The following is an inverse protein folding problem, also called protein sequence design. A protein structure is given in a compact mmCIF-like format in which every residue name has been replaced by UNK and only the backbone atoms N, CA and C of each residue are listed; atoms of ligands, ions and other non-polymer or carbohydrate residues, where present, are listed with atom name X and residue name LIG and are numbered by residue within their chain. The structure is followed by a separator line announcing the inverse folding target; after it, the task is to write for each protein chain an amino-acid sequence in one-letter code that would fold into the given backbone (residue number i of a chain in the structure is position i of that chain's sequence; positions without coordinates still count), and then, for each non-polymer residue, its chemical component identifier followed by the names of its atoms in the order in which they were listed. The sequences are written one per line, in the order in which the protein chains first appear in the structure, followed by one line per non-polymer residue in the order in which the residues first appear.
data_IF_936141856377
#
_entry.id   IF_936141856377
#
_cell.length_a   1.000
_cell.length_b   1.000
_cell.length_c   1.000
_cell.angle_alpha   90.00
_cell.angle_beta   90.00
_cell.angle_gamma   90.00
#
_symmetry.space_group_name_H-M   'P 1'
#
loop_
_entity.id
_entity.type
_entity.pdbx_description
1 polymer ?
#
# COMPACT_ATOMS: atom_id res chain seq x y z
N UNK A 1 5.12 17.17 -6.97
CA UNK A 1 6.61 17.79 -6.15
C UNK A 1 5.72 18.52 -4.65
N UNK A 2 4.59 18.57 -4.60
CA UNK A 2 3.97 19.05 -2.96
C UNK A 2 3.77 18.03 -2.17
N UNK A 3 3.84 16.78 -1.92
CA UNK A 3 4.10 15.71 -1.38
C UNK A 3 5.54 16.38 -0.32
N UNK A 4 6.44 16.43 -1.21
CA UNK A 4 7.97 16.79 -1.11
C UNK A 4 8.12 17.89 -0.05
N UNK A 5 6.78 19.01 -0.26
CA UNK A 5 7.28 20.51 0.90
C UNK A 5 7.13 19.80 1.98
N UNK A 6 6.34 18.81 2.41
CA UNK A 6 6.50 18.32 3.74
C UNK A 6 7.54 17.99 4.33
N UNK A 7 8.16 16.70 3.48
CA UNK A 7 9.81 16.52 3.80
C UNK A 7 11.10 17.66 3.22
N UNK A 8 10.50 18.46 2.36
CA UNK A 8 11.62 19.70 2.42
C UNK A 8 11.71 20.42 3.31
N UNK A 9 10.21 20.90 3.89
CA UNK A 9 10.24 21.71 4.94
C UNK A 9 10.77 21.43 6.24
N UNK A 10 10.71 19.95 6.82
CA UNK A 10 11.35 19.51 7.19
C UNK A 10 13.04 19.57 7.20
N UNK A 11 13.69 19.53 6.11
CA UNK A 11 15.16 20.34 5.77
C UNK A 11 15.34 21.30 6.05
N UNK A 12 14.75 22.52 5.40
CA UNK A 12 14.64 23.58 5.38
C UNK A 12 14.56 24.48 7.26
N UNK A 13 13.87 23.76 8.22
CA UNK A 13 13.50 24.09 9.52
C UNK A 13 14.95 23.42 10.37
N UNK A 14 15.69 22.41 9.80
CA UNK A 14 17.28 21.80 10.08
C UNK A 14 18.45 22.61 9.76
N UNK A 15 18.38 24.05 8.78
CA UNK A 15 19.52 24.68 8.80
C UNK A 15 20.02 25.20 10.00
N UNK A 16 19.40 25.61 11.13
CA UNK A 16 19.93 26.00 12.42
C UNK A 16 21.28 25.13 13.18
N UNK A 17 21.12 24.01 12.33
CA UNK A 17 22.76 23.56 12.82
C UNK A 17 23.79 23.97 12.66
N UNK A 18 24.15 24.33 11.96
CA UNK A 18 25.50 24.34 10.86
C UNK A 18 26.34 24.88 11.23
N UNK A 19 26.66 25.16 12.62
CA UNK A 19 27.93 25.56 13.25
C UNK A 19 29.72 24.93 13.02
N UNK A 20 29.12 23.96 12.38
CA UNK A 20 30.94 23.25 11.40
C UNK A 20 30.98 22.65 10.91
N UNK A 21 30.14 22.93 9.48
CA UNK A 21 30.38 22.33 8.54
C UNK A 21 31.69 22.77 7.63
N UNK A 22 32.06 22.26 7.06
CA UNK A 22 33.76 22.62 6.01
C UNK A 22 32.86 23.72 4.66
N UNK A 23 33.58 25.15 4.84
CA UNK A 23 32.72 26.05 3.51
C UNK A 23 32.21 24.73 1.83
N UNK A 24 33.61 23.49 2.09
CA UNK A 24 32.98 22.66 0.93
C UNK A 24 31.55 21.99 0.93
N UNK A 25 31.10 21.60 2.07
CA UNK A 25 30.87 21.04 2.75
C UNK A 25 28.95 21.70 2.52
N UNK A 26 28.92 23.16 3.10
CA UNK A 26 28.06 24.27 2.69
C UNK A 26 27.87 24.14 1.14
N UNK A 27 28.83 24.50 0.00
CA UNK A 27 28.55 24.63 -0.95
C UNK A 27 28.50 23.75 -1.79
N UNK A 28 28.74 22.40 -1.29
CA UNK A 28 28.14 21.22 -1.93
C UNK A 28 26.35 21.24 -1.61
N UNK A 29 25.60 21.81 -0.92
CA UNK A 29 24.65 21.63 -0.69
C UNK A 29 23.88 22.45 -0.64
N UNK A 30 24.46 23.53 -0.86
CA UNK A 30 23.82 25.00 -1.41
C UNK A 30 23.84 24.65 -3.14
N UNK A 31 24.80 23.48 -3.92
CA UNK A 31 24.87 23.29 -5.06
C UNK A 31 23.56 22.03 -5.56
N UNK A 32 23.18 21.14 -4.36
CA UNK A 32 22.16 20.30 -4.05
C UNK A 32 20.89 21.14 -4.50
N UNK A 33 20.96 22.30 -3.48
CA UNK A 33 19.03 22.76 -3.70
C UNK A 33 19.05 23.30 -5.02
N UNK A 34 20.42 24.28 -5.78
CA UNK A 34 20.10 24.33 -6.20
C UNK A 34 19.16 23.72 -7.94
N UNK A 35 20.66 22.45 -7.86
CA UNK A 35 20.04 21.47 -8.75
C UNK A 35 18.74 20.95 -8.79
N UNK A 36 18.41 20.97 -7.75
CA UNK A 36 17.25 20.23 -7.39
C UNK A 36 16.08 21.34 -7.50
N UNK A 37 16.22 22.89 -7.26
CA UNK A 37 15.53 23.64 -7.95
C UNK A 37 15.23 23.28 -9.78
N UNK A 38 16.08 23.25 -10.18
CA UNK A 38 16.25 23.09 -11.81
C UNK A 38 15.84 22.20 -12.46
N UNK A 39 15.32 20.90 -11.70
CA UNK A 39 15.10 19.47 -11.81
C UNK A 39 16.01 18.78 -12.15
N UNK A 40 17.71 19.00 -11.94
CA UNK A 40 18.87 18.38 -11.96
C UNK A 40 19.11 17.05 -11.17
N UNK A 41 18.35 16.20 -11.48
CA UNK A 41 17.80 15.10 -10.30
C UNK A 41 19.56 14.46 -10.64
N UNK A 42 20.21 14.39 -11.25
CA UNK A 42 21.48 13.84 -10.88
C UNK A 42 22.72 14.39 -10.79
N UNK A 43 22.63 15.52 -11.45
CA UNK A 43 23.44 16.90 -10.15
C UNK A 43 23.15 17.28 -8.88
N UNK A 44 22.06 16.98 -8.82
CA UNK A 44 21.47 17.10 -7.27
C UNK A 44 22.05 15.57 -6.43
N UNK A 45 21.83 14.55 -6.87
CA UNK A 45 22.52 13.09 -6.16
C UNK A 45 24.12 13.55 -6.23
N UNK A 46 24.76 13.90 -7.43
CA UNK A 46 26.33 14.09 -7.29
C UNK A 46 26.87 14.76 -6.03
N UNK A 47 25.94 16.16 -5.79
CA UNK A 47 26.47 17.39 -4.68
C UNK A 47 26.51 16.88 -3.24
N UNK A 48 25.18 15.66 -2.94
CA UNK A 48 25.19 14.98 -1.91
C UNK A 48 25.90 13.66 -1.40
N UNK A 49 25.82 13.02 -2.76
CA UNK A 49 27.42 12.00 -2.52
C UNK A 49 28.69 12.57 -2.14
N UNK A 50 29.25 13.82 -2.98
CA UNK A 50 30.50 14.39 -2.53
C UNK A 50 30.43 15.05 -1.37
N UNK A 51 29.06 15.36 -0.64
CA UNK A 51 29.09 16.19 0.20
C UNK A 51 29.46 15.24 1.92
N UNK A 52 28.43 13.89 1.53
CA UNK A 52 29.00 12.77 2.00
C UNK A 52 30.57 12.85 2.41
N UNK A 53 30.57 11.98 1.22
CA UNK A 53 32.59 11.90 1.04
C UNK A 53 33.62 13.04 2.21
N UNK A 54 33.09 14.31 2.40
CA UNK A 54 33.90 15.03 2.77
C UNK A 54 33.39 14.94 4.60
N UNK A 55 32.56 14.14 5.09
CA UNK A 55 32.45 13.35 6.13
C UNK A 55 31.56 12.32 6.23
N UNK A 56 32.41 11.22 6.05
CA UNK A 56 31.53 9.80 5.90
C UNK A 56 30.57 9.44 7.27
N UNK A 57 30.61 10.13 8.23
CA UNK A 57 30.35 9.29 10.06
C UNK A 57 29.18 10.62 10.13
N UNK A 58 29.28 11.40 9.26
CA UNK A 58 28.13 12.15 9.66
C UNK A 58 26.67 12.21 8.91
N UNK A 59 25.77 12.06 10.10
CA UNK A 59 24.35 11.49 9.97
C UNK A 59 23.58 12.20 9.46
N UNK A 60 23.98 13.94 9.43
CA UNK A 60 23.03 14.98 8.80
C UNK A 60 23.44 14.36 6.89
N UNK A 61 24.41 14.05 6.76
CA UNK A 61 24.98 14.24 4.88
C UNK A 61 24.64 12.73 4.90
N UNK A 62 24.46 11.72 5.45
CA UNK A 62 24.11 10.30 5.60
C UNK A 62 22.36 10.13 5.29
N UNK A 63 21.95 11.23 5.79
CA UNK A 63 20.44 11.28 6.67
C UNK A 63 19.74 11.97 4.89
N UNK A 64 20.33 12.95 4.36
CA UNK A 64 20.08 13.68 3.28
C UNK A 64 20.16 13.02 2.08
N UNK A 65 21.30 12.03 1.62
CA UNK A 65 21.39 11.23 0.75
C UNK A 65 20.32 10.01 0.42
N UNK A 66 20.13 9.68 1.40
CA UNK A 66 19.46 8.26 1.46
C UNK A 66 17.56 8.89 1.48
N UNK A 67 17.65 10.50 2.33
CA UNK A 67 16.41 10.61 1.84
C UNK A 67 15.96 11.06 0.21
N UNK A 68 17.06 11.87 -0.16
CA UNK A 68 16.75 11.91 -1.38
C UNK A 68 16.85 10.43 -2.65
N UNK A 69 17.25 9.24 -1.96
CA UNK A 69 17.51 8.21 -2.74
C UNK A 69 15.70 7.86 -2.58
N UNK A 70 15.63 7.72 -1.51
CA UNK A 70 14.17 6.84 -1.05
C UNK A 70 13.21 8.19 -1.88
N UNK A 71 13.55 9.49 -2.38
CA UNK A 71 12.29 9.79 -2.68
C UNK A 71 12.31 9.67 -4.93
N UNK A 72 13.87 9.70 -4.91
CA UNK A 72 14.21 10.06 -6.66
C UNK A 72 14.89 8.72 -7.18
N UNK A 73 15.22 7.78 -6.40
CA UNK A 73 15.63 6.51 -7.21
C UNK A 73 14.87 5.26 -6.94
N UNK A 74 14.56 5.53 -8.79
CA UNK A 74 13.94 3.74 -8.92
C UNK A 74 14.15 2.07 -7.80
N UNK A 75 15.78 2.11 -7.86
CA UNK A 75 16.35 1.59 -7.04
C UNK A 75 16.51 2.09 -5.40
N UNK A 76 16.10 1.35 -4.10
CA UNK A 76 16.00 1.81 -2.82
C UNK A 76 17.45 1.27 -2.13
N UNK A 77 18.26 0.10 -2.85
CA UNK A 77 19.05 -1.01 -2.18
C UNK A 77 19.57 0.26 -1.70
N UNK A 78 20.77 1.43 -2.30
CA UNK A 78 21.55 2.07 -2.14
C UNK A 78 21.02 3.08 -0.83
N UNK A 79 20.03 3.44 -0.58
CA UNK A 79 19.20 4.13 0.22
C UNK A 79 18.98 3.15 1.89
N UNK A 80 18.80 2.11 1.26
CA UNK A 80 18.66 1.13 2.37
C UNK A 80 20.11 1.20 3.12
N UNK A 81 21.02 0.77 2.18
CA UNK A 81 22.48 0.45 2.02
C UNK A 81 23.27 1.77 3.38
N UNK A 82 22.86 3.16 3.07
CA UNK A 82 23.15 4.10 4.14
C UNK A 82 22.26 4.11 4.86
N UNK A 83 20.63 3.93 5.28
CA UNK A 83 20.40 3.62 6.26
C UNK A 83 20.85 2.68 7.21
N UNK A 84 21.03 1.81 7.02
CA UNK A 84 21.62 0.38 7.69
C UNK A 84 23.16 1.17 8.57
N UNK A 85 23.86 1.69 7.83
CA UNK A 85 24.98 2.25 7.99
C UNK A 85 25.16 3.49 9.46
N UNK A 86 23.93 4.29 8.67
CA UNK A 86 23.69 5.53 9.71
C UNK A 86 23.31 5.11 10.84
N UNK A 87 22.22 4.03 11.33
CA UNK A 87 21.39 3.53 12.38
C UNK A 87 23.03 2.51 13.34
N UNK A 88 23.60 1.89 12.58
CA UNK A 88 24.64 1.33 13.77
C UNK A 88 25.63 2.29 13.98
N UNK A 89 25.65 3.53 13.55
CA UNK A 89 26.53 5.00 13.81
C UNK A 89 25.71 5.84 15.18
N UNK A 90 24.45 5.69 14.89
CA UNK A 90 23.56 6.22 15.73
C UNK A 90 23.32 5.33 17.21
N UNK A 91 23.24 4.05 16.81
CA UNK A 91 23.17 3.13 18.27
C UNK A 91 24.38 3.20 18.94
N UNK A 92 25.41 3.14 18.42
CA UNK A 92 26.61 2.91 19.25
C UNK A 92 26.85 4.55 19.77
N UNK A 93 26.47 5.56 19.21
CA UNK A 93 26.38 7.11 19.83
C UNK A 93 25.45 6.77 20.65
N UNK A 94 24.75 6.26 20.91
CA UNK A 94 23.16 5.92 22.08
C UNK A 94 22.76 7.85 21.26
N UNK A 95 22.48 7.81 20.38
CA UNK A 95 21.63 9.05 19.19
C UNK A 95 20.70 9.47 19.31
N UNK A 96 20.22 10.25 20.64
CA UNK A 96 18.43 10.18 20.66
C UNK A 96 17.75 10.60 19.59
N UNK A 97 18.71 11.71 18.86
CA UNK A 97 18.22 12.92 18.31
C UNK A 97 18.22 12.31 16.28
N UNK A 98 19.29 11.25 16.16
CA UNK A 98 19.33 10.55 15.38
C UNK A 98 18.63 9.23 15.06
N UNK A 99 18.18 8.47 16.10
CA UNK A 99 17.59 7.28 16.23
C UNK A 99 16.17 7.38 16.01
N UNK A 100 15.35 8.13 15.97
CA UNK A 100 13.99 8.52 15.64
C UNK A 100 13.71 8.70 14.26
N UNK A 101 14.48 9.87 13.59
CA UNK A 101 14.45 10.23 12.34
C UNK A 101 14.85 8.93 11.56
N UNK A 102 15.83 7.80 11.53
CA UNK A 102 16.57 7.07 10.43
C UNK A 102 15.45 6.10 10.92
N UNK A 103 14.70 5.84 12.00
CA UNK A 103 13.94 4.65 11.77
C UNK A 103 12.87 5.37 10.77
N UNK A 104 12.34 6.08 11.45
CA UNK A 104 11.18 6.96 10.26
C UNK A 104 11.64 6.78 9.10
N UNK A 105 12.57 7.51 8.70
CA UNK A 105 13.20 7.38 7.15
C UNK A 105 13.39 5.61 6.91
N UNK A 106 14.00 4.41 7.80
CA UNK A 106 13.75 3.52 7.33
C UNK A 106 12.22 2.64 7.17
N UNK A 107 11.36 3.47 8.43
CA UNK A 107 9.55 2.36 7.98
C UNK A 107 9.28 2.89 6.85
N UNK A 108 9.46 4.35 6.65
CA UNK A 108 8.70 5.29 5.17
C UNK A 108 8.98 4.06 4.28
N UNK A 109 10.91 4.14 4.12
CA UNK A 109 11.23 3.01 2.78
C UNK A 109 10.59 1.36 2.77
N UNK A 110 10.32 0.93 3.97
CA UNK A 110 9.63 -0.45 3.77
C UNK A 110 8.07 -0.68 3.65
N UNK A 111 7.53 0.64 4.00
CA UNK A 111 6.45 0.71 3.61
C UNK A 111 6.00 1.06 2.23
N UNK A 112 6.73 1.99 1.27
CA UNK A 112 6.84 1.89 0.44
C UNK A 112 7.39 0.64 -0.71
N UNK A 113 7.94 0.20 -0.02
CA UNK A 113 8.31 -1.44 -0.84
C UNK A 113 7.39 -2.79 0.13
N UNK A 114 6.40 -2.03 0.32
CA UNK A 114 5.39 -3.08 0.74
C UNK A 114 5.28 -4.08 1.48
N UNK A 115 6.84 -3.82 2.38
CA UNK A 115 7.28 -4.54 3.96
C UNK A 115 6.49 -4.07 5.22
N UNK A 116 5.37 -4.31 4.90
CA UNK A 116 4.26 -3.45 6.31
C UNK A 116 4.69 -3.87 7.51
N UNK A 117 4.59 -5.22 7.60
CA UNK A 117 5.32 -5.98 8.73
C UNK A 117 6.40 -5.21 9.49
N UNK A 118 7.78 -5.12 8.82
CA UNK A 118 8.78 -4.30 8.96
C UNK A 118 8.70 -3.01 9.24
N UNK A 119 7.64 -2.23 8.54
CA UNK A 119 7.60 -1.32 8.60
C UNK A 119 7.19 -0.85 9.98
N UNK A 120 5.96 -1.44 10.43
CA UNK A 120 5.49 -1.44 11.52
C UNK A 120 6.12 -1.42 12.61
N UNK A 121 6.98 -2.44 13.02
CA UNK A 121 8.15 -2.60 13.81
C UNK A 121 9.29 -1.50 13.88
N UNK A 122 9.44 -0.92 12.46
CA UNK A 122 10.41 0.16 12.67
C UNK A 122 9.97 1.25 13.31
N UNK A 123 8.51 1.65 12.93
CA UNK A 123 7.99 2.76 12.94
C UNK A 123 7.88 3.06 14.88
N UNK A 124 7.15 1.81 15.22
CA UNK A 124 6.95 1.05 16.91
C UNK A 124 8.43 1.99 17.54
N UNK A 125 9.50 1.17 16.83
CA UNK A 125 10.95 1.53 17.44
C UNK A 125 11.33 3.27 17.61
N UNK A 126 10.82 3.92 16.22
CA UNK A 126 11.02 5.10 16.06
C UNK A 126 10.00 6.32 17.40
N UNK A 127 9.01 5.72 17.19
CA UNK A 127 8.06 5.97 18.46
C UNK A 127 8.30 5.64 19.89
N UNK A 128 9.24 4.54 20.67
CA UNK A 128 9.57 4.55 21.55
C UNK A 128 10.91 5.44 21.94
N UNK A 129 11.25 6.12 21.26
CA UNK A 129 12.09 7.32 21.70
C UNK A 129 11.41 8.75 22.32
N UNK A 130 10.09 9.01 21.81
CA UNK A 130 9.45 9.80 22.65
C UNK A 130 8.43 9.12 24.15
N UNK A 131 8.55 10.48 25.09
CA UNK A 131 8.22 9.98 26.06
C UNK A 131 6.65 10.42 26.24
N UNK A 132 5.56 9.55 26.03
CA UNK A 132 3.92 10.20 26.69
C UNK A 132 3.46 11.24 26.00
N UNK A 133 3.45 12.23 26.71
CA UNK A 133 3.14 13.83 26.51
C UNK A 133 3.87 14.84 25.69
N UNK A 134 4.87 14.30 25.01
CA UNK A 134 5.53 15.06 24.34
C UNK A 134 4.86 15.52 22.86
N UNK A 135 4.40 17.25 22.88
CA UNK A 135 4.03 17.56 21.56
C UNK A 135 5.31 18.69 20.73
N UNK A 136 5.93 17.45 20.13
CA UNK A 136 6.94 17.42 18.95
C UNK A 136 6.28 16.94 17.81
N UNK A 137 6.85 17.61 17.03
CA UNK A 137 6.44 17.58 15.57
C UNK A 137 7.26 16.24 14.59
N UNK A 138 7.99 15.82 15.15
CA UNK A 138 8.54 14.68 14.63
C UNK A 138 7.93 13.21 15.01
N UNK A 139 7.22 13.43 16.54
CA UNK A 139 6.67 12.34 17.14
C UNK A 139 4.94 12.23 16.36
N UNK A 140 4.78 13.61 15.68
CA UNK A 140 3.52 13.99 14.58
C UNK A 140 3.46 13.12 13.76
N UNK A 141 4.78 13.48 12.91
CA UNK A 141 4.67 13.02 11.60
C UNK A 141 5.20 11.35 11.56
N UNK A 142 6.18 11.02 12.16
CA UNK A 142 6.10 9.68 12.83
C UNK A 142 4.61 9.04 12.83
N UNK A 143 3.86 8.97 13.76
CA UNK A 143 2.51 9.23 13.88
C UNK A 143 1.52 8.44 12.84
N UNK A 144 1.37 9.81 11.93
CA UNK A 144 0.86 9.97 10.02
C UNK A 144 1.60 8.99 9.78
N UNK A 145 2.73 8.93 9.79
CA UNK A 145 3.65 7.39 8.78
C UNK A 145 2.50 5.97 9.12
N UNK A 146 2.77 6.03 10.66
CA UNK A 146 1.81 5.11 11.13
C UNK A 146 0.20 4.24 10.79
N UNK A 147 -0.15 5.70 10.67
CA UNK A 147 -1.19 5.85 10.16
C UNK A 147 -1.57 4.90 8.67
N UNK A 148 -0.73 5.35 7.94
CA UNK A 148 -0.62 4.67 6.89
C UNK A 148 -0.17 3.27 6.75
N UNK A 149 0.73 2.83 7.64
CA UNK A 149 1.19 1.52 7.77
C UNK A 149 0.20 1.00 8.03
N UNK A 150 -1.03 0.80 9.66
CA UNK A 150 -1.27 0.53 9.79
C UNK A 150 -2.70 0.15 9.30
N UNK A 151 -3.04 0.99 8.23
CA UNK A 151 -4.06 0.85 7.33
C UNK A 151 -3.78 -0.35 6.43
N UNK A 152 -2.27 -0.36 5.72
CA UNK A 152 -1.96 -1.37 4.86
C UNK A 152 -2.13 -2.70 5.81
N UNK A 153 -1.83 -2.41 7.00
CA UNK A 153 -2.01 -3.79 7.57
C UNK A 153 -3.62 -4.37 8.18
N UNK A 154 -4.50 -3.29 7.97
CA UNK A 154 -5.77 -3.44 8.06
C UNK A 154 -5.90 -3.53 9.87
N UNK A 155 -5.20 -2.99 10.48
CA UNK A 155 -4.95 -2.76 11.90
C UNK A 155 -5.68 -1.24 12.02
N UNK A 156 -6.86 -1.23 11.96
CA UNK A 156 -7.80 0.07 11.59
C UNK A 156 -7.73 0.78 12.86
N UNK A 157 -8.25 0.29 14.29
CA UNK A 157 -7.94 0.44 15.68
C UNK A 157 -6.58 1.52 15.47
N UNK A 158 -5.79 0.59 15.50
CA UNK A 158 -3.98 1.61 15.97
C UNK A 158 -4.01 2.60 14.74
N UNK A 159 -4.82 2.44 13.17
CA UNK A 159 -4.53 3.58 12.82
C UNK A 159 -5.64 5.03 13.41
N UNK A 160 -6.82 4.89 13.73
CA UNK A 160 -7.17 5.80 14.20
C UNK A 160 -6.76 6.53 15.55
N UNK A 161 -5.93 5.41 16.47
CA UNK A 161 -5.22 6.01 17.52
C UNK A 161 -4.01 6.83 17.21
N UNK A 162 -2.99 6.47 16.01
CA UNK A 162 -1.67 6.91 15.76
C UNK A 162 -2.01 8.37 14.90
N UNK A 163 -3.34 8.48 14.41
CA UNK A 163 -4.42 9.65 13.49
C UNK A 163 -4.83 10.57 14.88
N UNK A 164 -5.31 10.27 15.76
CA UNK A 164 -5.98 11.09 16.46
C UNK A 164 -4.52 11.61 17.60
N UNK A 165 -3.04 10.98 17.52
CA UNK A 165 -2.12 11.72 18.49
C UNK A 165 -1.64 12.46 17.51
N UNK A 166 -1.51 12.17 16.31
CA UNK A 166 -0.59 13.47 15.54
C UNK A 166 -1.37 14.53 14.99
N UNK A 167 -3.37 14.39 15.42
CA UNK A 167 -3.75 15.28 14.88
C UNK A 167 -3.58 16.53 16.29
N UNK A 168 -3.94 15.50 17.36
CA UNK A 168 -3.64 16.83 18.88
C UNK A 168 -2.47 17.90 19.12
N UNK A 169 -1.35 16.89 18.42
CA UNK A 169 0.08 17.35 18.10
C UNK A 169 0.33 18.88 17.55
N UNK A 170 -0.39 18.19 16.23
CA UNK A 170 -0.34 19.53 15.24
C UNK A 170 -1.18 20.37 15.91
N UNK A 171 -2.29 19.92 16.35
CA UNK A 171 -3.00 21.49 16.51
C UNK A 171 -2.56 22.13 17.22
N UNK A 172 -1.79 21.61 18.56
CA UNK A 172 -0.82 22.64 19.43
C UNK A 172 0.53 23.28 19.08
N UNK A 173 0.77 22.87 17.83
CA UNK A 173 2.10 22.89 17.19
C UNK A 173 2.13 23.84 15.97
N UNK A 174 0.80 23.47 14.68
CA UNK A 174 1.10 24.60 13.53
C UNK A 174 -0.59 25.56 13.80
N UNK A 175 -0.98 25.29 14.98
CA UNK A 175 -2.16 25.86 15.17
C UNK A 175 -3.60 25.19 14.09
N UNK A 176 -4.83 25.23 15.18
CA UNK A 176 -6.17 24.69 14.37
C UNK A 176 -6.69 24.55 13.08
N UNK A 177 -6.29 26.10 12.62
CA UNK A 177 -6.59 25.96 11.11
C UNK A 177 -5.14 25.97 10.54
N UNK A 178 -4.35 25.20 10.71
CA UNK A 178 -3.06 24.82 9.40
C UNK A 178 -3.53 24.24 8.58
N UNK A 179 -2.63 24.12 7.67
CA UNK A 179 -3.10 22.64 6.84
C UNK A 179 -2.79 21.76 6.99
N UNK A 180 -1.73 21.52 8.00
CA UNK A 180 -0.98 20.12 8.77
C UNK A 180 -2.26 19.82 9.41
N UNK A 181 -2.98 20.45 9.72
CA UNK A 181 -4.21 19.65 10.80
C UNK A 181 -5.22 19.09 10.11
N UNK A 182 -5.40 19.88 8.85
CA UNK A 182 -6.45 20.00 7.59
C UNK A 182 -5.85 18.30 6.38
N UNK A 183 -4.69 18.34 6.52
CA UNK A 183 -3.95 16.87 6.42
C UNK A 183 -4.06 15.91 7.21
N UNK A 184 -4.33 16.36 8.62
CA UNK A 184 -4.51 15.37 9.39
C UNK A 184 -5.79 14.37 9.76
N UNK A 185 -6.87 15.34 9.24
CA UNK A 185 -8.37 14.95 9.59
C UNK A 185 -8.84 14.29 8.30
N UNK A 186 -7.69 14.52 7.32
CA UNK A 186 -8.42 13.83 5.83
C UNK A 186 -7.78 12.70 6.15
N UNK A 187 -6.67 12.02 6.82
CA UNK A 187 -5.92 11.19 6.78
C UNK A 187 -6.71 10.43 7.88
N UNK A 188 -7.03 10.65 9.05
CA UNK A 188 -7.99 10.24 10.13
C UNK A 188 -9.26 9.80 9.31
N UNK A 189 -9.94 10.55 9.11
CA UNK A 189 -11.42 10.04 8.24
C UNK A 189 -10.97 8.90 7.58
N UNK A 190 -9.77 8.76 6.49
CA UNK A 190 -10.20 7.48 5.79
C UNK A 190 -9.61 6.58 6.87
N UNK A 191 -8.91 6.53 7.59
CA UNK A 191 -8.86 5.34 8.91
C UNK A 191 -10.53 5.22 10.01
N UNK A 192 -10.77 5.97 10.29
CA UNK A 192 -12.34 5.93 10.58
C UNK A 192 -13.50 5.02 9.38
N UNK A 193 -13.30 5.54 8.30
CA UNK A 193 -14.07 4.82 7.32
C UNK A 193 -13.36 3.44 7.08
N UNK A 194 -12.42 3.12 6.96
CA UNK A 194 -11.81 1.97 6.80
C UNK A 194 -12.33 0.71 8.22
N UNK A 195 -11.88 1.56 9.41
CA UNK A 195 -12.82 1.31 10.84
C UNK A 195 -14.39 1.22 10.77
N UNK A 196 -15.18 1.15 9.67
CA UNK A 196 -16.65 1.28 9.68
C UNK A 196 -17.26 2.61 10.13
N UNK A 197 -16.47 3.53 10.75
CA UNK A 197 -17.39 4.46 11.68
C UNK A 197 -17.76 5.54 10.69
N UNK A 198 -18.77 5.40 9.46
CA UNK A 198 -18.81 6.39 8.53
C UNK A 198 -19.06 7.79 9.20
N UNK A 199 -19.27 7.86 10.44
CA UNK A 199 -20.31 8.73 10.89
C UNK A 199 -19.16 10.27 11.33
N UNK A 200 -18.11 9.02 11.90
CA UNK A 200 -16.47 10.00 12.00
C UNK A 200 -15.87 10.32 11.07
N UNK A 201 -15.98 9.35 10.61
CA UNK A 201 -15.71 9.72 9.05
C UNK A 201 -16.02 10.89 8.17
N UNK A 202 -16.98 11.33 8.21
CA UNK A 202 -17.80 12.20 7.48
C UNK A 202 -17.26 13.81 8.40
N UNK A 203 -17.27 13.43 9.81
CA UNK A 203 -16.82 14.93 10.86
C UNK A 203 -15.77 15.09 10.58
N UNK A 204 -14.63 14.52 10.81
CA UNK A 204 -12.94 14.46 10.11
C UNK A 204 -13.28 15.00 8.86
N UNK A 205 -13.63 14.84 7.95
CA UNK A 205 -13.58 15.22 6.39
C UNK A 205 -14.18 16.61 6.26
N UNK A 206 -15.22 16.59 7.12
CA UNK A 206 -16.20 17.89 6.83
C UNK A 206 -15.32 19.31 7.97
N UNK A 207 -14.36 18.67 9.02
CA UNK A 207 -13.44 19.10 9.56
C UNK A 207 -12.69 20.10 8.68
N UNK A 208 -11.68 19.03 8.23
CA UNK A 208 -10.76 19.28 7.18
C UNK A 208 -11.14 20.35 5.93
N UNK A 209 -12.40 19.74 5.37
CA UNK A 209 -12.63 20.75 4.10
C UNK A 209 -13.09 22.15 4.83
N UNK A 210 -13.99 22.97 6.14
CA UNK A 210 -13.48 23.98 6.38
C UNK A 210 -12.03 24.75 6.25
N UNK A 211 -11.02 24.30 6.44
CA UNK A 211 -9.68 24.63 7.04
C UNK A 211 -9.37 24.64 5.64
N UNK A 212 -9.27 23.69 4.26
CA UNK A 212 -8.98 24.31 3.33
C UNK A 212 -9.87 24.83 2.76
N UNK A 213 -11.21 25.15 2.42
CA UNK A 213 -11.89 26.12 1.98
C UNK A 213 -11.24 27.58 2.79
N UNK A 214 -11.02 27.91 3.87
CA UNK A 214 -10.33 29.12 4.51
C UNK A 214 -8.98 28.81 4.25
N UNK A 215 -8.23 28.17 3.81
CA UNK A 215 -6.80 28.90 3.27
C UNK A 215 -6.95 28.71 1.74
N UNK A 216 -8.25 28.64 1.02
CA UNK A 216 -8.02 28.55 -0.51
C UNK A 216 -7.06 27.42 -1.19
N UNK A 217 -6.61 26.42 -0.27
CA UNK A 217 -5.94 24.93 -0.47
C UNK A 217 -6.54 24.01 -1.08
N UNK A 218 -6.75 23.66 -2.56
CA UNK A 218 -7.21 22.34 -2.87
C UNK A 218 -6.16 21.22 -3.00
N UNK A 219 -6.44 20.24 -2.42
CA UNK A 219 -5.52 19.29 -1.92
C UNK A 219 -5.83 17.88 -2.60
N UNK A 220 -5.38 17.14 -3.40
CA UNK A 220 -5.69 16.00 -4.48
C UNK A 220 -6.36 14.82 -3.21
N UNK A 221 -5.28 14.34 -2.15
CA UNK A 221 -5.76 13.55 -1.40
C UNK A 221 -6.95 13.52 -0.47
N UNK A 222 -7.45 15.29 0.19
CA UNK A 222 -8.41 15.72 0.37
C UNK A 222 -9.66 14.54 -0.23
N UNK A 223 -9.90 15.34 -1.86
CA UNK A 223 -10.41 15.40 -2.09
C UNK A 223 -10.82 13.43 -2.66
N UNK A 224 -10.13 12.60 -2.76
CA UNK A 224 -9.45 11.12 -2.71
C UNK A 224 -10.19 10.56 -1.60
N UNK A 225 -9.86 11.47 -0.27
CA UNK A 225 -10.56 10.48 1.12
C UNK A 225 -11.97 10.55 0.98
N UNK A 226 -12.34 12.55 0.95
CA UNK A 226 -14.23 12.48 0.62
C UNK A 226 -14.70 11.67 -0.47
N UNK A 227 -14.26 11.30 -1.95
CA UNK A 227 -14.82 10.38 -3.00
C UNK A 227 -14.97 8.89 -1.89
N UNK A 228 -14.03 8.58 -1.42
CA UNK A 228 -13.85 7.83 -0.96
C UNK A 228 -15.25 7.23 0.36
N UNK A 229 -15.46 7.94 1.35
CA UNK A 229 -16.50 7.99 1.95
C UNK A 229 -17.92 7.77 0.97
N UNK A 230 -17.49 8.83 -0.20
CA UNK A 230 -18.97 8.89 -1.24
C UNK A 230 -19.13 7.68 -1.58
N UNK A 231 -18.11 7.05 -1.93
CA UNK A 231 -18.62 5.47 -2.24
C UNK A 231 -18.85 4.42 -1.64
N UNK A 232 -18.25 4.78 -0.34
CA UNK A 232 -18.76 3.40 0.54
C UNK A 232 -20.36 3.91 0.86
N UNK A 233 -20.40 4.98 0.90
CA UNK A 233 -22.36 5.49 0.63
C UNK A 233 -22.70 5.26 -0.19
N UNK A 234 -22.33 4.67 -1.49
CA UNK A 234 -22.93 4.06 -2.46
C UNK A 234 -23.27 5.24 -3.14
N UNK A 235 -22.91 6.37 -3.07
CA UNK A 235 -23.09 7.85 -4.20
C UNK A 235 -21.88 8.00 -5.16
N UNK A 236 -21.97 6.78 -5.65
CA UNK A 236 -20.47 6.44 -6.83
C UNK A 236 -20.68 8.13 -7.64
N UNK A 237 -21.83 8.65 -8.24
CA UNK A 237 -21.88 9.72 -8.93
C UNK A 237 -21.04 10.72 -8.29
N UNK A 238 -21.16 11.18 -6.65
CA UNK A 238 -20.92 12.17 -6.19
C UNK A 238 -19.05 11.70 -5.92
N UNK A 239 -18.98 10.38 -5.75
CA UNK A 239 -17.44 9.79 -5.81
C UNK A 239 -16.67 9.85 -6.85
N UNK A 240 -16.99 9.65 -8.16
CA UNK A 240 -16.95 9.75 -9.29
C UNK A 240 -16.31 11.47 -9.92
N UNK A 241 -17.30 12.40 -9.57
CA UNK A 241 -17.11 13.77 -9.49
C UNK A 241 -15.68 14.16 -8.50
N UNK A 242 -15.66 13.38 -7.39
CA UNK A 242 -14.94 14.39 -6.19
C UNK A 242 -13.33 13.19 -6.76
N UNK A 243 -13.19 11.73 -7.00
CA UNK A 243 -12.43 11.49 -8.07
C UNK A 243 -11.47 12.40 -9.19
N UNK A 244 -12.93 12.76 -9.98
CA UNK A 244 -12.60 13.32 -11.08
C UNK A 244 -11.29 14.35 -10.70
N UNK A 245 -12.22 15.18 -9.76
CA UNK A 245 -11.36 16.84 -9.41
C UNK A 245 -9.68 16.31 -9.08
N UNK A 246 -9.46 15.11 -7.98
CA UNK A 246 -8.22 14.54 -7.52
C UNK A 246 -7.37 14.35 -8.42
N UNK A 247 -8.04 13.77 -9.24
CA UNK A 247 -6.93 13.60 -10.95
C UNK A 247 -7.11 14.94 -11.78
N UNK A 248 -7.73 15.72 -11.74
CA UNK A 248 -7.51 16.94 -12.37
C UNK A 248 -6.19 17.86 -11.55
N UNK A 249 -6.00 17.38 -10.65
CA UNK A 249 -5.22 18.32 -9.61
C UNK A 249 -3.98 17.76 -9.51
N UNK A 250 -4.08 16.07 -9.63
CA UNK A 250 -2.82 15.09 -9.70
C UNK A 250 -1.95 15.72 -10.73
N UNK A 251 -3.00 15.17 -12.13
CA UNK A 251 -2.23 15.66 -13.95
C UNK A 251 -1.35 17.19 -13.67
N UNK A 252 -1.45 17.91 -12.71
CA UNK A 252 -1.34 19.65 -13.08
C UNK A 252 0.15 19.28 -12.09
N UNK A 253 0.23 18.29 -11.21
CA UNK A 253 1.40 18.13 -10.27
C UNK A 253 2.29 17.17 -10.89
N UNK A 254 3.80 17.10 -11.46
CA UNK A 254 4.87 17.07 -11.29
C UNK A 254 5.02 15.90 -10.68
N UNK A 255 5.56 14.54 -10.76
CA UNK A 255 5.80 13.22 -9.83
C UNK A 255 4.78 12.67 -9.76
N UNK A 256 3.34 12.50 -9.45
CA UNK A 256 2.45 12.41 -9.26
C UNK A 256 1.81 11.20 -9.66
N UNK A 257 2.71 10.29 -10.59
CA UNK A 257 1.82 9.37 -11.36
C UNK A 257 1.71 8.17 -10.13
N UNK A 258 1.85 7.53 -8.93
CA UNK A 258 0.98 6.79 -8.45
C UNK A 258 -0.31 6.99 -7.56
N UNK A 259 -0.39 8.72 -7.55
CA UNK A 259 -1.58 9.52 -7.46
C UNK A 259 -2.53 9.08 -8.10
N UNK A 260 -2.39 9.49 -9.67
CA UNK A 260 -3.04 9.61 -10.78
C UNK A 260 -3.49 8.02 -11.29
N UNK A 261 -2.07 7.27 -11.11
CA UNK A 261 -2.76 5.53 -11.08
C UNK A 261 -4.01 5.25 -10.23
N UNK A 262 -3.73 5.72 -8.73
CA UNK A 262 -4.74 5.10 -7.44
C UNK A 262 -6.05 5.98 -8.01
N UNK A 263 -6.36 7.30 -8.39
CA UNK A 263 -7.48 7.61 -8.34
C UNK A 263 -7.81 7.12 -9.77
N UNK A 264 -7.39 6.70 -10.90
CA UNK A 264 -7.95 6.32 -12.47
C UNK A 264 -8.36 4.89 -11.67
N UNK A 265 -7.76 4.19 -11.08
CA UNK A 265 -8.01 2.93 -10.65
C UNK A 265 -9.70 2.81 -9.46
N UNK A 266 -9.85 3.78 -9.30
CA UNK A 266 -11.13 4.50 -7.95
C UNK A 266 -11.96 5.01 -9.13
N UNK A 267 -11.67 5.76 -9.83
CA UNK A 267 -12.71 6.11 -11.27
C UNK A 267 -13.48 4.80 -12.00
N UNK A 268 -12.49 4.16 -12.60
CA UNK A 268 -12.40 2.77 -13.23
C UNK A 268 -13.96 1.91 -12.16
N UNK A 269 -13.28 1.62 -10.56
CA UNK A 269 -14.39 0.91 -10.16
C UNK A 269 -15.71 1.49 -9.71
N UNK A 270 -15.81 2.99 -9.90
CA UNK A 270 -17.33 4.30 -10.10
C UNK A 270 -17.94 3.75 -10.92
N UNK A 271 -17.42 3.78 -11.90
CA UNK A 271 -18.00 3.14 -13.21
C UNK A 271 -18.56 1.88 -13.42
N UNK A 272 -17.98 0.84 -13.06
CA UNK A 272 -18.31 -0.21 -13.40
C UNK A 272 -19.49 -0.36 -12.03
N UNK A 273 -19.21 0.30 -11.07
CA UNK A 273 -20.77 0.69 -10.11
C UNK A 273 -21.53 1.07 -10.10
N UNK A 274 -21.64 1.99 -11.67
CA UNK A 274 -22.66 2.73 -12.66
C UNK A 274 -23.08 1.75 -13.57
N UNK A 275 -22.26 0.94 -14.30
CA UNK A 275 -22.57 -0.12 -15.11
C UNK A 275 -22.00 1.01 -16.44
N UNK A 276 -21.11 1.50 -16.54
CA UNK A 276 -20.88 1.99 -17.21
C UNK A 276 -19.02 1.51 -17.93
N UNK A 277 -19.63 0.08 -18.02
CA UNK A 277 -18.81 -0.34 -18.66
C UNK A 277 -17.34 0.12 -19.25
N UNK A 278 -17.95 0.85 -20.57
CA UNK A 278 -17.07 1.59 -21.44
C UNK A 278 -15.69 1.95 -20.86
N UNK A 279 -16.29 3.47 -20.21
CA UNK A 279 -15.94 4.40 -18.99
C UNK A 279 -14.87 3.87 -18.51
N UNK A 280 -15.32 2.84 -17.45
CA UNK A 280 -14.18 2.11 -16.19
C UNK A 280 -13.15 1.25 -17.58
N UNK A 281 -13.20 0.69 -18.64
CA UNK A 281 -12.17 0.39 -19.50
C UNK A 281 -11.35 1.19 -19.68
N UNK A 282 -12.02 2.85 -19.93
CA UNK A 282 -10.82 4.10 -20.22
C UNK A 282 -10.18 3.85 -19.56
N UNK A 283 -10.92 4.52 -18.12
CA UNK A 283 -9.77 4.79 -17.02
C UNK A 283 -8.78 3.83 -16.69
N UNK A 284 -9.07 2.31 -16.26
CA UNK A 284 -7.96 1.37 -16.15
C UNK A 284 -7.33 1.09 -17.33
N UNK A 285 -7.24 1.28 -18.90
CA UNK A 285 -6.13 1.64 -19.63
C UNK A 285 -5.72 3.21 -19.80
N UNK A 286 -5.86 4.02 -19.20
CA UNK A 286 -5.34 5.06 -18.99
C UNK A 286 -4.34 5.01 -17.66
N UNK A 287 -4.45 4.26 -16.26
CA UNK A 287 -4.13 3.99 -15.39
C UNK A 287 -2.49 2.60 -16.25
N UNK A 288 -3.06 2.36 -17.17
CA UNK A 288 -1.83 1.11 -17.53
C UNK A 288 -0.88 1.82 -18.30
N UNK A 289 -1.37 3.22 -19.09
CA UNK A 289 -0.46 3.90 -20.00
C UNK A 289 0.29 4.62 -18.89
N UNK A 290 0.00 5.16 -17.48
CA UNK A 290 0.74 5.88 -16.74
C UNK A 290 1.51 5.12 -16.54
N UNK A 291 1.28 4.11 -15.52
CA UNK A 291 1.91 2.87 -15.06
C UNK A 291 3.26 2.68 -15.51
N UNK A 292 3.49 2.51 -17.10
CA UNK A 292 3.74 1.78 -18.34
C UNK A 292 5.07 3.04 -18.60
N UNK A 293 4.30 4.49 -18.62
CA UNK A 293 5.55 5.05 -18.69
C UNK A 293 5.98 5.95 -17.64
N UNK A 294 5.71 5.83 -16.48
CA UNK A 294 6.12 6.54 -15.21
C UNK A 294 7.29 5.45 -14.56
N UNK A 295 7.04 3.80 -14.53
CA UNK A 295 7.47 2.69 -13.64
C UNK A 295 8.40 2.52 -14.72
N UNK A 296 7.76 2.16 -15.88
CA UNK A 296 8.10 0.63 -16.88
C UNK A 296 7.69 -0.20 -16.46
N UNK A 297 7.58 -1.52 -17.74
CA UNK A 297 6.55 -3.00 -17.49
C UNK A 297 6.66 -3.60 -16.20
N UNK A 298 7.91 -3.47 -15.46
CA UNK A 298 8.24 -4.87 -14.44
C UNK A 298 8.28 -4.51 -13.56
N UNK A 299 8.02 -2.93 -13.11
CA UNK A 299 7.69 -2.33 -11.72
C UNK A 299 6.07 -2.84 -11.48
N UNK A 300 6.50 -2.66 -9.99
CA UNK A 300 5.18 -3.19 -9.19
C UNK A 300 4.26 -2.58 -9.06
N UNK A 301 4.01 -1.30 -9.71
CA UNK A 301 3.18 -0.69 -9.83
C UNK A 301 2.56 -0.62 -10.55
N UNK A 302 2.79 -1.66 -11.60
CA UNK A 302 2.70 -2.12 -12.94
C UNK A 302 1.49 -3.47 -13.20
N UNK A 303 1.91 -4.18 -11.74
CA UNK A 303 1.26 -5.67 -11.45
C UNK A 303 -0.02 -5.14 -10.68
N UNK A 304 -0.12 -3.52 -9.92
CA UNK A 304 -1.16 -3.33 -9.36
C UNK A 304 -1.74 -2.71 -10.14
N UNK A 305 -1.85 -1.81 -11.30
CA UNK A 305 -2.44 -1.95 -12.13
C UNK A 305 -2.85 -2.95 -13.12
N UNK A 306 -2.11 -4.09 -13.22
CA UNK A 306 -2.79 -5.41 -13.87
C UNK A 306 -3.69 -6.11 -13.09
N UNK A 307 -3.45 -6.29 -11.91
CA UNK A 307 -4.27 -6.67 -11.16
C UNK A 307 -5.96 -6.18 -11.25
N UNK A 308 -5.69 -4.86 -10.65
CA UNK A 308 -7.44 -4.00 -10.86
C UNK A 308 -7.68 -4.53 -12.71
N UNK A 309 -7.07 -4.41 -13.51
CA UNK A 309 -7.25 -4.80 -14.98
C UNK A 309 -8.08 -6.20 -14.89
N UNK A 310 -7.71 -7.29 -14.23
CA UNK A 310 -7.76 -8.52 -14.20
C UNK A 310 -8.94 -8.58 -13.47
N UNK A 311 -9.41 -8.14 -12.49
CA UNK A 311 -10.69 -7.71 -11.56
C UNK A 311 -11.65 -7.14 -12.55
N UNK A 312 -11.32 -6.36 -13.03
CA UNK A 312 -12.10 -5.49 -14.34
C UNK A 312 -12.28 -6.60 -15.22
N UNK A 313 -12.15 -6.73 -15.71
CA UNK A 313 -12.24 -8.12 -16.83
C UNK A 313 -12.87 -9.29 -16.27
N UNK A 314 -12.83 -9.99 -15.03
CA UNK A 314 -13.70 -11.06 -14.53
C UNK A 314 -14.70 -10.62 -14.46
N UNK A 315 -15.15 -9.19 -14.10
CA UNK A 315 -16.58 -8.61 -13.56
C UNK A 315 -17.28 -8.95 -15.21
N UNK A 316 -16.52 -8.72 -15.81
CA UNK A 316 -17.38 -8.02 -17.71
C UNK A 316 -17.44 -9.87 -18.07
N UNK A 317 -17.13 -11.09 -17.29
CA UNK A 317 -17.03 -12.26 -17.96
C UNK A 317 -15.80 -12.50 -19.29
N UNK A 318 -14.72 -12.41 -18.95
CA UNK A 318 -13.69 -11.95 -19.69
C UNK A 318 -12.78 -12.70 -19.18
N UNK A 319 -12.53 -13.99 -18.56
CA UNK A 319 -12.63 -14.88 -18.01
C UNK A 319 -10.95 -15.41 -18.20
N UNK A 320 -11.08 -15.76 -19.62
CA UNK A 320 -9.41 -15.95 -20.33
C UNK A 320 -8.34 -14.83 -20.54
N UNK A 321 -9.04 -13.79 -20.45
CA UNK A 321 -8.51 -12.24 -20.73
C UNK A 321 -7.64 -12.13 -19.04
N UNK A 322 -8.68 -12.40 -18.40
CA UNK A 322 -8.55 -11.95 -17.22
C UNK A 322 -7.60 -12.66 -16.50
N UNK A 323 -7.12 -13.98 -16.99
CA UNK A 323 -6.19 -15.13 -16.38
C UNK A 323 -5.01 -14.23 -17.19
N UNK A 324 -4.86 -14.16 -17.86
CA UNK A 324 -3.30 -13.79 -18.44
C UNK A 324 -3.20 -12.22 -17.75
N UNK A 325 -4.22 -11.96 -17.78
CA UNK A 325 -3.32 -10.57 -17.02
C UNK A 325 -3.39 -10.56 -15.75
N UNK A 326 -4.10 -11.60 -14.84
CA UNK A 326 -3.50 -12.08 -13.82
C UNK A 326 -2.43 -12.33 -13.87
N UNK A 327 -1.83 -13.23 -14.35
CA UNK A 327 -0.13 -14.34 -14.96
C UNK A 327 0.43 -13.06 -14.75
N UNK A 328 0.63 -11.83 -15.77
CA UNK A 328 1.23 -11.33 -16.17
C UNK A 328 1.85 -10.09 -14.51
N UNK A 329 0.47 -10.23 -14.20
CA UNK A 329 0.45 -9.23 -13.01
C UNK A 329 1.84 -9.94 -11.49
N UNK A 330 0.77 -11.12 -11.52
CA UNK A 330 2.11 -12.03 -10.57
C UNK A 330 3.25 -12.14 -11.38
N UNK A 331 3.41 -12.60 -12.14
CA UNK A 331 4.95 -12.65 -12.78
C UNK A 331 5.85 -11.22 -12.55
N UNK A 332 5.05 -10.19 -12.32
CA UNK A 332 5.62 -9.20 -11.81
C UNK A 332 6.14 -9.24 -10.30
N UNK A 333 5.34 -9.23 -9.54
CA UNK A 333 5.10 -9.16 -8.46
C UNK A 333 6.19 -10.35 -7.58
N UNK A 334 6.27 -11.52 -7.96
CA UNK A 334 7.14 -12.93 -7.95
C UNK A 334 8.44 -11.67 -7.89
N UNK A 335 8.62 -11.38 -9.31
CA UNK A 335 10.43 -11.14 -9.27
C UNK A 335 10.40 -10.02 -8.50
N UNK A 336 9.41 -9.20 -8.03
CA UNK A 336 9.77 -7.96 -7.22
C UNK A 336 10.10 -8.42 -6.02
N UNK A 337 9.04 -9.08 -5.04
CA UNK A 337 8.77 -9.30 -3.67
C UNK A 337 9.09 -10.82 -3.16
N UNK A 338 9.50 -11.78 -4.50
CA UNK A 338 9.25 -13.35 -4.39
C UNK A 338 7.82 -13.65 -4.25
N UNK A 339 7.68 -15.11 -4.64
CA UNK A 339 6.15 -15.96 -4.61
C UNK A 339 5.29 -15.71 -3.40
N UNK A 340 6.41 -15.67 -2.69
CA UNK A 340 5.44 -15.77 -1.40
C UNK A 340 4.97 -14.43 -0.06
N UNK A 341 5.00 -13.23 -1.08
CA UNK A 341 4.62 -12.20 -1.51
C UNK A 341 3.04 -11.90 -0.80
N UNK A 342 2.80 -10.86 -0.16
CA UNK A 342 1.09 -10.52 0.16
C UNK A 342 0.63 -10.25 -0.90
N UNK A 343 1.05 -9.48 -1.90
CA UNK A 343 0.70 -9.14 -3.39
C UNK A 343 0.90 -10.23 -4.43
N UNK A 344 1.97 -11.09 -4.46
CA UNK A 344 1.59 -12.66 -5.02
C UNK A 344 0.24 -13.12 -4.69
N UNK A 345 0.48 -13.34 -3.45
CA UNK A 345 -0.87 -14.14 -2.89
C UNK A 345 -2.44 -13.44 -3.27
N UNK A 346 -2.69 -12.11 -3.29
CA UNK A 346 -3.75 -11.28 -3.32
C UNK A 346 -3.94 -11.75 -5.07
N UNK A 347 -2.96 -11.58 -5.92
CA UNK A 347 -3.67 -11.91 -6.95
C UNK A 347 -3.41 -13.38 -7.26
N UNK A 348 -2.89 -14.38 -6.85
CA UNK A 348 -3.28 -15.73 -6.87
C UNK A 348 -4.80 -15.73 -6.36
N UNK A 349 -5.03 -15.21 -5.38
CA UNK A 349 -6.55 -15.59 -5.15
C UNK A 349 -7.80 -14.94 -5.96
N UNK A 350 -6.99 -13.71 -6.84
CA UNK A 350 -8.00 -13.59 -8.03
C UNK A 350 -8.02 -14.22 -9.00
N UNK A 351 -6.78 -14.95 -9.45
CA UNK A 351 -7.18 -16.08 -10.41
C UNK A 351 -7.71 -17.38 -9.87
N UNK A 352 -7.37 -17.65 -8.84
CA UNK A 352 -8.27 -18.72 -8.27
C UNK A 352 -9.64 -18.35 -8.42
N UNK A 353 -10.29 -17.55 -7.97
CA UNK A 353 -11.97 -16.97 -8.51
C UNK A 353 -11.83 -16.92 -9.72
N UNK A 354 -11.29 -16.21 -10.49
CA UNK A 354 -11.97 -16.40 -11.74
C UNK A 354 -11.57 -17.82 -12.89
N UNK A 355 -10.81 -19.23 -11.96
CA UNK A 355 -10.72 -20.30 -12.36
C UNK A 355 -12.16 -20.83 -11.78
N UNK A 356 -12.43 -20.73 -10.98
CA UNK A 356 -13.65 -21.02 -10.29
C UNK A 356 -14.88 -20.83 -11.24
N UNK A 357 -15.32 -19.57 -11.78
CA UNK A 357 -16.14 -18.98 -12.19
C UNK A 357 -15.77 -19.63 -14.26
N UNK A 358 -14.64 -20.06 -14.17
CA UNK A 358 -15.26 -20.21 -15.70
C UNK A 358 -15.24 -21.74 -15.62
N UNK A 359 -15.53 -22.30 -14.72
CA UNK A 359 -15.77 -23.48 -14.18
C UNK A 359 -17.16 -23.98 -14.26
N UNK A 360 -18.03 -22.93 -13.42
CA UNK A 360 -19.16 -22.55 -13.02
C UNK A 360 -19.91 -22.14 -14.01
N UNK A 361 -19.21 -21.37 -15.06
CA UNK A 361 -19.99 -20.89 -16.43
C UNK A 361 -19.55 -21.41 -17.64
N UNK A 362 -19.18 -22.63 -17.52
CA UNK A 362 -18.89 -23.47 -18.38
C UNK A 362 -18.04 -22.65 -19.85
N UNK A 363 -17.03 -21.99 -19.50
CA UNK A 363 -16.28 -21.14 -20.56
C UNK A 363 -15.07 -22.64 -21.04
N UNK A 364 -15.18 -22.63 -22.17
CA UNK A 364 -14.74 -24.14 -22.96
C UNK A 364 -13.43 -23.31 -23.39
N UNK A 365 -13.31 -21.87 -23.65
CA UNK A 365 -12.57 -21.15 -24.22
C UNK A 365 -11.13 -20.49 -23.26
N UNK A 366 -11.58 -20.61 -21.59
CA UNK A 366 -10.52 -20.29 -20.22
C UNK A 366 -10.45 -21.91 -19.89
N UNK A 367 -11.19 -23.19 -19.92
CA UNK A 367 -11.06 -24.14 -19.27
C UNK A 367 -9.94 -24.70 -19.49
N UNK A 368 -8.77 -24.08 -20.32
CA UNK A 368 -7.56 -24.76 -20.31
C UNK A 368 -6.74 -23.87 -19.64
N UNK A 369 -6.81 -22.78 -19.78
CA UNK A 369 -5.69 -21.94 -18.53
C UNK A 369 -6.50 -21.90 -16.86
N UNK A 370 -7.78 -22.70 -16.88
CA UNK A 370 -8.08 -22.88 -15.33
C UNK A 370 -7.09 -24.05 -15.43
N UNK A 371 -6.97 -25.10 -16.05
CA UNK A 371 -6.55 -26.09 -15.80
C UNK A 371 -5.24 -26.29 -15.48
N UNK A 372 -4.82 -25.19 -16.51
CA UNK A 372 -3.26 -25.28 -16.35
C UNK A 372 -2.72 -24.55 -14.97
N UNK A 373 -3.63 -23.49 -14.67
CA UNK A 373 -3.17 -22.50 -13.70
C UNK A 373 -3.68 -23.62 -12.14
N UNK A 374 -4.28 -24.36 -12.18
CA UNK A 374 -5.09 -25.36 -11.12
C UNK A 374 -4.10 -26.26 -11.03
N UNK A 375 -3.39 -26.80 -12.05
CA UNK A 375 -2.07 -28.24 -12.28
C UNK A 375 -1.03 -27.27 -11.18
N UNK A 376 -0.25 -26.55 -11.80
CA UNK A 376 0.88 -25.63 -11.45
C UNK A 376 0.82 -24.99 -10.33
N UNK A 377 -0.23 -24.43 -9.68
CA UNK A 377 -0.18 -23.47 -8.33
C UNK A 377 -0.57 -24.45 -6.91
N UNK A 378 -1.59 -25.75 -7.70
CA UNK A 378 -1.97 -26.08 -6.54
C UNK A 378 -2.11 -27.83 -6.76
N UNK A 379 -1.53 -28.72 -7.21
CA UNK A 379 -1.23 -29.60 -7.08
C UNK A 379 0.43 -30.47 -6.92
N UNK A 380 1.45 -29.29 -7.06
CA UNK A 380 2.35 -29.50 -6.41
C UNK A 380 2.74 -29.61 -5.34
N UNK A 381 1.65 -29.10 -4.16
CA UNK A 381 1.68 -28.57 -3.04
C UNK A 381 1.02 -30.01 -2.25
N UNK A 382 0.59 -30.97 -2.98
CA UNK A 382 -0.45 -32.30 -2.79
C UNK A 382 0.77 -33.49 -2.46
N UNK A 383 1.66 -33.04 -2.95
CA UNK A 383 2.62 -34.22 -2.58
C UNK A 383 4.17 -34.51 -1.37
N UNK A 384 3.67 -33.10 -0.83
CA UNK A 384 4.66 -32.87 0.25
C UNK A 384 4.12 -32.86 1.91
N UNK A 385 2.73 -32.91 1.94
CA UNK A 385 2.02 -33.40 3.03
C UNK A 385 0.48 -33.86 2.75
N UNK A 386 0.61 -35.15 3.11
CA UNK A 386 -0.58 -36.64 3.11
C UNK A 386 -1.57 -36.00 3.41
N UNK A 387 -2.11 -34.63 3.28
CA UNK A 387 -3.59 -33.80 4.01
C UNK A 387 -4.34 -33.21 2.33
N UNK A 388 -5.02 -34.23 1.93
CA UNK A 388 -6.30 -34.07 1.02
C UNK A 388 -6.23 -32.40 1.50
N UNK A 389 -6.14 -31.89 2.17
CA UNK A 389 -6.64 -30.40 1.81
C UNK A 389 -5.54 -29.19 0.78
N UNK A 390 -6.51 -28.63 0.43
CA UNK A 390 -5.49 -27.37 -1.14
C UNK A 390 -5.32 -26.65 0.03
N UNK A 391 -3.70 -26.45 0.27
CA UNK A 391 -3.10 -25.77 0.87
C UNK A 391 -2.31 -24.91 -0.40
N UNK A 392 -3.07 -23.67 -0.18
CA UNK A 392 -2.17 -22.49 -0.50
C UNK A 392 -1.01 -21.81 0.67
N UNK A 393 -0.12 -22.73 0.24
CA UNK A 393 0.96 -22.40 1.27
C UNK A 393 1.56 -21.20 0.78
N UNK A 394 1.19 -20.01 1.62
CA UNK A 394 1.77 -18.84 0.50
C UNK A 394 2.71 -18.38 2.05
N UNK A 395 3.79 -18.99 2.57
CA UNK A 395 4.35 -18.92 3.40
C UNK A 395 3.64 -19.07 4.66
N UNK A 396 3.61 -17.86 5.82
CA UNK A 396 2.91 -18.43 7.24
C UNK A 396 1.06 -18.31 6.97
N UNK A 397 0.55 -18.22 5.55
CA UNK A 397 -0.29 -17.98 5.35
C UNK A 397 -0.75 -19.47 4.97
N UNK A 398 -1.74 -19.62 6.15
CA UNK A 398 -2.24 -21.16 5.13
C UNK A 398 -3.36 -20.87 4.99
N UNK A 399 -4.02 -20.50 3.62
CA UNK A 399 -5.17 -20.79 2.90
C UNK A 399 -5.26 -21.68 2.96
N UNK A 400 -6.82 -21.95 3.46
CA UNK A 400 -7.39 -23.35 2.66
C UNK A 400 -7.96 -23.16 1.77
N UNK A 401 -7.60 -24.03 0.42
CA UNK A 401 -8.17 -23.71 -0.51
C UNK A 401 -9.41 -24.65 -0.47
N UNK A 402 -9.72 -25.52 0.03
CA UNK A 402 -11.15 -26.02 0.70
C UNK A 402 -12.11 -25.28 0.51
N UNK A 403 -11.93 -23.66 1.03
CA UNK A 403 -13.03 -22.70 0.89
C UNK A 403 -13.41 -22.39 -0.63
N UNK A 404 -12.33 -23.05 -1.25
CA UNK A 404 -13.19 -22.73 -2.59
C UNK A 404 -13.72 -24.13 -3.63
N UNK A 405 -13.06 -25.23 -2.66
CA UNK A 405 -13.82 -26.46 -3.60
C UNK A 405 -15.14 -26.36 -2.30
N UNK A 406 -15.48 -25.47 -1.88
CA UNK A 406 -17.14 -25.71 -0.97
C UNK A 406 -17.89 -24.24 -1.23
N UNK A 407 -17.49 -23.70 -2.52
CA UNK A 407 -18.84 -23.26 -3.08
C UNK A 407 -19.36 -21.93 -1.83
N UNK A 408 -18.70 -21.50 -0.79
CA UNK A 408 -19.80 -21.35 0.28
C UNK A 408 -18.94 -20.32 1.47
N UNK A 409 -17.67 -19.85 0.91
CA UNK A 409 -16.78 -19.14 2.64
C UNK A 409 -15.81 -18.26 1.58
N UNK A 410 -16.52 -17.40 0.52
CA UNK A 410 -16.25 -16.17 0.03
C UNK A 410 -15.89 -15.09 0.71
N UNK A 411 -16.95 -15.37 1.83
CA UNK A 411 -17.47 -13.87 2.99
C UNK A 411 -16.90 -14.40 4.16
N UNK A 412 -15.80 -15.05 4.46
CA UNK A 412 -14.94 -15.13 5.82
C UNK A 412 -13.33 -15.35 6.08
N UNK A 413 -13.18 -15.36 4.60
CA UNK A 413 -11.72 -15.26 4.08
C UNK A 413 -11.14 -14.41 4.11
N UNK A 414 -10.63 -13.69 5.42
CA UNK A 414 -9.52 -12.59 6.00
C UNK A 414 -8.41 -13.68 6.05
N UNK A 415 -7.45 -12.89 6.21
CA UNK A 415 -5.98 -13.28 5.90
C UNK A 415 -5.42 -14.52 6.82
N UNK A 416 -6.50 -15.14 7.88
CA UNK A 416 -5.97 -15.58 8.71
C UNK A 416 -7.43 -16.41 9.55
N UNK A 417 -7.39 -17.15 8.60
CA UNK A 417 -8.65 -18.12 8.54
C UNK A 417 -8.04 -19.72 8.77
N UNK A 418 -7.91 -20.41 9.57
CA UNK A 418 -7.58 -21.85 10.10
C UNK A 418 -8.96 -22.89 9.81
N UNK A 419 -9.26 -23.85 8.82
CA UNK A 419 -10.05 -24.57 8.59
C UNK A 419 -9.88 -26.24 9.33
N UNK A 420 -10.36 -26.55 10.27
CA UNK A 420 -10.08 -27.88 10.79
C UNK A 420 -10.75 -28.85 9.94
N UNK A 421 -10.53 -29.63 8.71
CA UNK A 421 -11.22 -31.26 8.74
C UNK A 421 -11.38 -32.11 9.20
N UNK A 422 -12.20 -33.15 9.00
CA UNK A 422 -12.23 -34.47 9.56
C UNK A 422 -11.30 -35.47 8.77
N UNK A 423 -10.62 -36.57 9.82
CA UNK A 423 -9.52 -36.98 9.27
C UNK A 423 -9.18 -37.60 8.10
N UNK A 424 -10.30 -37.93 6.93
CA UNK A 424 -11.07 -38.09 5.67
C UNK A 424 -10.85 -37.07 4.97
N UNK A 425 -10.91 -35.94 5.26
CA UNK A 425 -10.61 -34.83 4.77
C UNK A 425 -12.29 -34.10 4.06
N UNK A 426 -13.54 -34.93 4.26
CA UNK A 426 -14.74 -34.93 3.71
C UNK A 426 -16.05 -33.78 4.66
N UNK A 427 -15.67 -33.15 5.31
CA UNK A 427 -16.32 -32.91 6.45
C UNK A 427 -15.15 -31.49 7.03
N UNK A 428 -15.71 -30.43 6.78
CA UNK A 428 -15.26 -28.82 7.50
C UNK A 428 -15.77 -29.36 9.26
N UNK A 429 -14.91 -29.32 10.13
CA UNK A 429 -14.86 -29.33 11.23
C UNK A 429 -15.30 -28.10 12.20
N UNK A 430 -14.11 -26.94 11.43
CA UNK A 430 -13.92 -25.93 12.47
C UNK A 430 -13.34 -24.84 11.55
N UNK A 431 -13.92 -23.59 11.76
CA UNK A 431 -13.46 -22.39 11.14
C UNK A 431 -12.93 -21.34 12.01
N UNK A 432 -11.60 -20.84 11.93
CA UNK A 432 -11.39 -19.76 12.97
C UNK A 432 -10.81 -18.75 12.42
N UNK A 433 -11.13 -17.49 12.84
CA UNK A 433 -11.19 -16.24 11.98
C UNK A 433 -10.56 -15.42 13.16
N UNK A 434 -8.89 -14.45 13.30
CA UNK A 434 -8.68 -13.60 14.07
C UNK A 434 -9.37 -12.72 13.96
N UNK A 435 -10.03 -12.34 13.42
CA UNK A 435 -11.31 -11.23 13.35
C UNK A 435 -13.15 -11.16 13.97
N UNK A 436 -13.06 -13.13 13.34
CA UNK A 436 -14.33 -13.39 13.29
C UNK A 436 -14.75 -14.02 14.84
N UNK A 437 -13.64 -14.44 15.29
CA UNK A 437 -13.61 -15.60 16.19
C UNK A 437 -13.41 -16.79 15.49
N UNK A 438 -14.05 -17.95 16.85
CA UNK A 438 -14.26 -19.72 16.23
C UNK A 438 -15.18 -20.10 15.52
N UNK A 439 -15.79 -20.31 14.52
CA UNK A 439 -16.94 -21.13 14.53
C UNK A 439 -17.04 -22.68 14.57
N UNK A 440 -17.58 -23.21 14.73
CA UNK A 440 -18.42 -24.85 14.75
C UNK A 440 -19.08 -24.82 13.33
N UNK A 441 -18.06 -25.60 12.42
CA UNK A 441 -18.85 -25.38 11.05
C UNK A 441 -19.00 -26.83 10.73
N UNK A 442 -20.57 -27.34 10.13
CA UNK A 442 -20.37 -28.83 10.21
C UNK A 442 -21.19 -28.78 8.67
N UNK A 443 -20.00 -28.74 7.76
CA UNK A 443 -20.21 -28.55 6.33
C UNK A 443 -19.35 -29.60 5.81
N UNK A 444 -20.52 -30.68 4.35
CA UNK A 444 -19.95 -31.56 4.32
C UNK A 444 -19.12 -31.27 3.01
N UNK A 445 -18.39 -31.83 2.47
CA UNK A 445 -17.63 -31.20 1.21
C UNK A 445 -18.74 -31.50 -0.32
N UNK A 446 -18.76 -31.14 -1.04
CA UNK A 446 -19.44 -31.02 -2.25
C UNK A 446 -18.43 -32.04 -3.44
N UNK A 447 -18.37 -33.18 -2.81
CA UNK A 447 -17.85 -34.13 -3.49
C UNK A 447 -17.81 -34.51 -5.03
N UNK A 448 -18.88 -34.03 -5.48
CA UNK A 448 -19.08 -33.61 -6.52
C UNK A 448 -18.33 -33.12 -7.72
N UNK A 449 -18.36 -31.30 -7.23
CA UNK A 449 -17.45 -30.42 -7.27
C UNK A 449 -16.15 -30.69 -7.18
N UNK A 450 -15.74 -31.19 -6.35
CA UNK A 450 -14.28 -31.52 -6.05
C UNK A 450 -13.97 -32.80 -7.46
N UNK A 451 -14.78 -33.69 -7.34
CA UNK A 451 -14.52 -34.68 -8.07
C UNK A 451 -14.81 -34.42 -9.68
N UNK A 452 -15.54 -33.21 -10.10
CA UNK A 452 -15.30 -32.36 -11.14
C UNK A 452 -14.39 -31.65 -11.95
N UNK A 453 -13.44 -31.10 -10.89
CA UNK A 453 -12.21 -30.43 -10.85
C UNK A 453 -10.99 -31.10 -10.89
N UNK A 454 -11.38 -32.30 -10.40
CA UNK A 454 -10.23 -33.33 -10.59
C UNK A 454 -10.46 -33.87 -12.17
N UNK A 455 -11.32 -34.20 -12.58
CA UNK A 455 -11.31 -34.46 -13.90
C UNK A 455 -11.19 -33.23 -14.79
N UNK A 456 -11.40 -32.39 -14.72
CA UNK A 456 -11.13 -31.51 -15.22
C UNK A 456 -9.57 -31.08 -15.75
N UNK A 457 -8.54 -31.81 -14.91
CA UNK A 457 -7.48 -31.50 -14.65
C UNK A 457 -6.42 -33.08 -14.91
N UNK A 458 -7.39 -33.93 -15.05
CA UNK A 458 -7.17 -35.32 -16.27
C UNK A 458 -7.14 -34.90 -17.86
#
# INVERSE_FOLDING_TARGET
MKFNRILLSLVLSLSAGFANASDDAASLYATYEQKLSSNDLNGAYEALAQRRETDKDNLQYIYDEASFLMEYSDDKSDAFALLEEALKTAEKKQDKYWLPRLNELKAGALFFLGDYEEAYETGRKALSFFKGDEKDEELSDISQLMVGICTALNRHDEAVKYGLQSLDIRRTTAGENSQKVASSLSALSLSYLRSGDIEKAEDAIGESEKIYEKLGIEEPSFFQNKASIAFEKKNYASAQKLFSKALELSENQSGNASTVISVLKSLSVCAQRQNNTDEASSYIEKAVSVASSAYGKEHPAMASVLNEKGLFEHSCGQYAKAMDTFADALGIYDKAYGERSQQSHDVLLSMYRCACDIVVNDDEAALKKAKDFMSDKFFTLETEDSSPVFLLAFGEWKMNSAACLFDYIPTVIDNNVDVLLSSDGSTVQKVQSSQLGTFNVSMQRDKARHDELLKLME
#
